data_IF_110891052214
#
_entry.id   IF_110891052214
#
_cell.length_a   1.000
_cell.length_b   1.000
_cell.length_c   1.000
_cell.angle_alpha   90.00
_cell.angle_beta   90.00
_cell.angle_gamma   90.00
#
_symmetry.space_group_name_H-M   'P 1'
#
loop_
_entity.id
_entity.type
_entity.pdbx_description
1 polymer ?
#
# COMPACT_ATOMS: atom_id res chain seq x y z
N UNK A 1 -51.71 -7.74 -48.09
CA UNK A 1 -51.02 -6.85 -47.28
C UNK A 1 -50.69 -7.35 -45.91
N UNK A 2 -51.50 -8.05 -45.48
CA UNK A 2 -51.39 -8.26 -43.38
C UNK A 2 -50.67 -9.60 -43.12
N UNK A 3 -50.17 -10.32 -43.92
CA UNK A 3 -48.97 -10.86 -43.98
C UNK A 3 -47.35 -10.58 -43.56
N UNK A 4 -47.12 -9.43 -44.29
CA UNK A 4 -45.99 -9.03 -44.06
C UNK A 4 -45.93 -8.39 -43.13
N UNK A 5 -46.82 -7.55 -42.37
CA UNK A 5 -46.69 -6.72 -41.56
C UNK A 5 -46.26 -7.54 -39.93
N UNK A 6 -47.31 -8.47 -39.81
CA UNK A 6 -46.83 -9.89 -38.76
C UNK A 6 -45.10 -10.14 -38.59
N UNK A 7 -44.62 -10.66 -39.66
CA UNK A 7 -43.71 -11.00 -40.16
C UNK A 7 -42.60 -10.13 -39.29
N UNK A 8 -42.60 -8.77 -39.88
CA UNK A 8 -41.96 -7.91 -39.49
C UNK A 8 -41.92 -7.26 -37.54
N UNK A 9 -43.21 -7.51 -37.15
CA UNK A 9 -43.45 -7.23 -35.76
C UNK A 9 -42.64 -8.61 -34.70
N UNK A 10 -43.06 -9.74 -35.01
CA UNK A 10 -42.40 -11.00 -34.83
C UNK A 10 -40.62 -11.02 -34.54
N UNK A 11 -40.16 -10.34 -36.06
CA UNK A 11 -38.65 -10.06 -36.28
C UNK A 11 -38.50 -9.48 -35.13
N UNK A 12 -39.04 -7.86 -35.26
CA UNK A 12 -38.71 -6.98 -34.34
C UNK A 12 -38.74 -7.15 -32.63
N UNK A 13 -39.91 -8.09 -32.52
CA UNK A 13 -39.92 -8.83 -30.66
C UNK A 13 -38.58 -9.68 -30.54
N UNK A 14 -38.26 -10.15 -31.29
CA UNK A 14 -37.55 -10.87 -31.15
C UNK A 14 -35.89 -10.46 -30.81
N UNK A 15 -35.51 -9.60 -32.03
CA UNK A 15 -34.52 -8.82 -31.92
C UNK A 15 -34.63 -8.30 -30.65
N UNK A 16 -35.94 -7.56 -29.77
CA UNK A 16 -35.42 -7.14 -28.72
C UNK A 16 -35.66 -8.01 -27.66
N UNK A 17 -36.57 -8.81 -27.51
CA UNK A 17 -35.66 -10.45 -26.81
C UNK A 17 -34.45 -10.57 -26.96
N UNK A 18 -34.00 -10.80 -28.03
CA UNK A 18 -32.47 -10.99 -27.72
C UNK A 18 -31.49 -9.77 -27.23
N UNK A 19 -31.61 -8.87 -27.22
CA UNK A 19 -31.09 -7.56 -27.03
C UNK A 19 -31.23 -7.70 -25.06
N UNK A 20 -32.61 -8.05 -24.63
CA UNK A 20 -32.70 -8.11 -23.01
C UNK A 20 -31.81 -8.86 -22.31
N UNK A 21 -31.28 -10.30 -23.30
CA UNK A 21 -30.98 -11.38 -22.59
C UNK A 21 -29.65 -11.08 -22.17
N UNK A 22 -28.55 -9.98 -23.29
CA UNK A 22 -27.11 -10.00 -23.37
C UNK A 22 -26.54 -9.39 -22.65
N UNK A 23 -26.70 -8.85 -21.62
CA UNK A 23 -26.11 -7.53 -21.08
C UNK A 23 -25.12 -7.85 -19.59
N UNK A 24 -24.77 -9.14 -20.13
CA UNK A 24 -23.74 -10.02 -19.25
C UNK A 24 -21.97 -9.67 -19.50
N UNK A 25 -21.40 -9.27 -18.68
CA UNK A 25 -20.15 -8.69 -18.83
C UNK A 25 -19.38 -10.26 -19.20
N UNK A 26 -18.47 -9.73 -20.70
CA UNK A 26 -17.81 -11.22 -20.50
C UNK A 26 -16.68 -11.20 -19.69
N UNK A 27 -16.31 -12.60 -20.60
CA UNK A 27 -15.29 -13.24 -19.34
C UNK A 27 -15.64 -14.15 -18.24
N UNK A 28 -14.74 -14.33 -17.53
CA UNK A 28 -14.39 -15.60 -16.01
C UNK A 28 -14.83 -14.89 -14.65
N UNK A 29 -16.07 -15.13 -14.52
CA UNK A 29 -15.70 -14.61 -12.99
C UNK A 29 -15.03 -15.20 -12.28
N UNK A 30 -14.18 -14.86 -11.06
CA UNK A 30 -13.38 -14.88 -10.19
C UNK A 30 -14.27 -15.59 -9.15
N UNK A 31 -13.52 -17.27 -9.13
CA UNK A 31 -13.90 -18.53 -8.09
C UNK A 31 -12.16 -18.18 -7.25
N UNK A 32 -12.95 -18.07 -6.34
CA UNK A 32 -11.49 -18.86 -4.76
C UNK A 32 -11.16 -19.92 -5.27
N UNK A 33 -9.75 -20.06 -5.53
CA UNK A 33 -9.21 -21.83 -5.46
C UNK A 33 -9.59 -22.27 -4.31
N UNK A 34 -9.87 -23.82 -4.24
CA UNK A 34 -9.80 -24.68 -3.47
C UNK A 34 -9.03 -24.60 -2.74
N UNK A 35 -8.22 -24.37 -0.96
CA UNK A 35 -7.21 -24.76 -0.48
C UNK A 35 -7.03 -25.63 0.01
N UNK A 36 -6.29 -26.84 -0.17
CA UNK A 36 -6.30 -28.29 0.38
C UNK A 36 -5.38 -28.12 1.98
N UNK A 37 -5.57 -27.14 2.54
CA UNK A 37 -4.97 -26.60 3.83
C UNK A 37 -4.78 -28.09 4.41
N UNK A 38 -3.50 -28.49 5.04
CA UNK A 38 -2.99 -29.49 5.72
C UNK A 38 -3.88 -30.10 7.10
N UNK A 39 -4.43 -30.49 7.36
CA UNK A 39 -5.42 -30.68 8.54
C UNK A 39 -4.65 -31.38 10.10
N UNK A 40 -3.20 -31.47 9.71
CA UNK A 40 -2.32 -31.53 10.37
C UNK A 40 -1.85 -30.99 11.62
N UNK A 41 -1.63 -30.93 12.75
CA UNK A 41 -0.72 -29.97 13.54
C UNK A 41 0.41 -30.18 13.25
N UNK A 42 1.38 -28.82 13.00
CA UNK A 42 2.44 -28.56 12.11
C UNK A 42 3.46 -28.94 13.67
N UNK A 43 3.44 -28.65 15.05
CA UNK A 43 4.07 -28.06 16.30
C UNK A 43 3.85 -29.25 17.45
N UNK A 44 4.83 -29.72 18.39
CA UNK A 44 3.98 -30.94 19.10
C UNK A 44 2.95 -29.75 20.04
N UNK A 45 1.92 -31.26 20.71
CA UNK A 45 1.27 -30.24 21.82
C UNK A 45 2.41 -30.32 22.95
N UNK A 46 1.51 -28.89 22.84
CA UNK A 46 2.11 -28.02 24.29
C UNK A 46 0.72 -28.04 25.47
N UNK A 47 0.65 -28.44 25.93
CA UNK A 47 -0.23 -28.07 27.26
C UNK A 47 -0.91 -26.89 27.34
N UNK A 48 -0.35 -25.97 26.38
CA UNK A 48 -1.21 -24.84 26.88
C UNK A 48 -2.43 -24.07 26.25
N UNK A 49 -3.57 -24.00 26.92
CA UNK A 49 -4.97 -24.06 26.79
C UNK A 49 -4.77 -22.72 25.27
N UNK A 50 -5.70 -23.00 24.49
CA UNK A 50 -5.68 -21.62 23.60
C UNK A 50 -6.34 -20.61 24.01
N UNK A 51 -5.45 -19.65 24.34
CA UNK A 51 -5.53 -18.43 24.58
C UNK A 51 -5.83 -17.73 23.40
N UNK A 52 -7.12 -16.94 23.89
CA UNK A 52 -7.52 -16.24 22.26
C UNK A 52 -7.04 -14.93 22.33
N UNK A 53 -6.25 -15.14 21.84
CA UNK A 53 -4.44 -13.95 21.82
C UNK A 53 -5.43 -13.31 20.23
N UNK A 54 -5.50 -11.87 20.72
CA UNK A 54 -6.37 -10.95 19.41
C UNK A 54 -5.06 -10.98 18.79
N UNK A 55 -4.72 -11.29 17.30
CA UNK A 55 -3.16 -11.15 16.90
C UNK A 55 -2.67 -9.88 16.50
N UNK A 56 -4.04 -8.87 16.44
CA UNK A 56 -4.07 -7.65 15.95
C UNK A 56 -3.41 -6.94 17.31
N UNK A 57 -2.86 -7.23 18.24
CA UNK A 57 -2.27 -6.54 19.62
C UNK A 57 -1.67 -7.87 20.18
N UNK A 58 -0.97 -8.65 19.48
CA UNK A 58 -0.13 -10.21 20.10
C UNK A 58 0.69 -8.82 21.18
N UNK A 59 1.05 -8.13 20.78
CA UNK A 59 2.12 -7.22 21.73
C UNK A 59 1.89 -7.02 23.23
N UNK A 60 0.19 -6.89 23.67
CA UNK A 60 -0.19 -6.69 24.86
C UNK A 60 0.26 -7.94 25.65
N UNK A 61 0.25 -9.03 25.09
CA UNK A 61 0.81 -10.50 25.79
C UNK A 61 2.28 -10.28 26.80
N UNK A 62 2.57 -9.29 26.49
CA UNK A 62 4.41 -8.76 27.00
C UNK A 62 4.17 -8.13 28.15
N UNK A 63 2.52 -7.05 28.27
CA UNK A 63 2.25 -6.66 29.67
C UNK A 63 2.85 -5.88 29.95
N UNK A 64 3.81 -4.78 28.64
CA UNK A 64 4.88 -3.80 29.03
C UNK A 64 4.35 -2.38 28.66
N UNK A 65 4.28 -1.55 29.71
CA UNK A 65 3.43 -0.06 28.90
C UNK A 65 4.28 0.44 28.12
N UNK A 66 5.86 0.47 27.75
CA UNK A 66 6.63 1.70 27.26
C UNK A 66 6.34 0.76 25.87
N UNK A 67 7.02 -0.71 25.77
CA UNK A 67 6.50 -1.12 24.35
C UNK A 67 5.49 -0.58 23.86
N UNK A 68 3.90 -0.76 24.43
CA UNK A 68 2.62 0.08 24.07
C UNK A 68 2.62 1.25 23.68
N UNK A 69 3.54 2.03 24.24
CA UNK A 69 3.43 3.46 24.33
C UNK A 69 4.63 3.96 22.83
N UNK A 70 5.34 3.07 22.43
CA UNK A 70 6.29 3.21 21.60
C UNK A 70 5.25 2.46 20.50
N UNK A 71 4.62 1.35 20.18
CA UNK A 71 4.06 1.20 19.55
C UNK A 71 2.75 2.14 18.85
N UNK A 72 2.24 2.99 19.88
CA UNK A 72 1.43 3.81 19.57
C UNK A 72 2.23 5.16 19.19
N UNK A 73 3.22 5.84 19.95
CA UNK A 73 4.30 6.41 19.17
C UNK A 73 4.39 6.65 17.78
N UNK A 74 4.85 5.29 17.55
CA UNK A 74 5.63 4.75 16.22
C UNK A 74 4.00 4.96 14.97
N UNK A 75 2.81 4.29 15.33
CA UNK A 75 1.66 4.87 14.42
C UNK A 75 1.14 6.28 14.22
N UNK A 76 1.35 6.49 14.80
CA UNK A 76 1.22 8.32 14.91
C UNK A 76 1.96 9.28 14.11
N UNK A 77 3.30 8.98 13.83
CA UNK A 77 4.22 9.38 13.59
C UNK A 77 5.03 8.68 12.14
N UNK A 78 4.43 7.39 12.00
CA UNK A 78 5.51 6.93 10.94
C UNK A 78 5.35 7.72 9.36
N UNK A 79 6.24 7.50 8.53
CA UNK A 79 5.78 7.86 7.66
C UNK A 79 5.60 7.13 6.11
N UNK A 80 5.66 6.02 6.85
CA UNK A 80 5.74 4.65 5.92
C UNK A 80 4.05 4.68 5.64
N UNK A 81 3.33 4.51 7.23
CA UNK A 81 1.69 4.83 7.19
C UNK A 81 1.41 5.47 6.65
N UNK A 82 2.11 7.02 6.53
CA UNK A 82 1.00 8.34 5.90
C UNK A 82 1.43 7.77 4.35
N UNK A 83 2.59 7.60 4.10
CA UNK A 83 3.09 7.00 2.44
C UNK A 83 1.32 5.91 2.62
N UNK A 84 1.34 4.64 3.08
CA UNK A 84 0.40 4.09 2.45
C UNK A 84 -1.33 4.54 2.37
N UNK A 85 -1.13 5.41 3.38
CA UNK A 85 -2.47 6.16 3.27
C UNK A 85 -2.78 7.06 2.01
N UNK A 86 -1.74 7.81 1.86
CA UNK A 86 -1.56 8.45 0.17
C UNK A 86 -1.88 7.43 -1.12
N UNK A 87 -0.81 6.31 -1.08
CA UNK A 87 -1.53 5.81 -1.83
C UNK A 87 -2.93 5.08 -1.84
N UNK A 88 -3.66 5.05 -1.15
CA UNK A 88 -4.98 4.67 -0.83
C UNK A 88 -5.61 5.41 -1.69
N UNK A 89 -5.46 7.07 -1.27
CA UNK A 89 -6.49 8.16 -1.40
C UNK A 89 -5.99 8.35 -3.35
N UNK A 90 -4.98 7.99 -3.78
CA UNK A 90 -4.26 8.17 -5.18
C UNK A 90 -5.09 6.56 -5.84
N UNK A 91 -5.07 5.55 -5.54
CA UNK A 91 -5.84 4.21 -5.88
C UNK A 91 -7.70 4.71 -5.96
N UNK A 92 -8.37 5.56 -4.97
CA UNK A 92 -9.74 5.99 -5.23
C UNK A 92 -9.61 6.96 -6.13
N UNK A 93 -8.89 7.68 -6.70
CA UNK A 93 -8.56 8.28 -7.47
C UNK A 93 -8.67 8.13 -8.96
N UNK A 94 -7.94 6.99 -8.57
CA UNK A 94 -7.68 6.20 -10.09
C UNK A 94 -9.28 5.60 -10.66
N UNK A 95 -9.71 5.08 -9.12
CA UNK A 95 -10.93 4.03 -9.41
C UNK A 95 -11.87 4.84 -10.01
N UNK A 96 -12.06 6.32 -9.67
CA UNK A 96 -13.10 7.29 -9.59
C UNK A 96 -12.79 7.84 -11.31
N UNK A 97 -11.46 7.89 -12.25
CA UNK A 97 -11.55 8.16 -12.79
C UNK A 97 -11.94 6.63 -13.81
N UNK A 98 -11.56 5.38 -13.96
CA UNK A 98 -12.17 4.91 -14.32
C UNK A 98 -13.49 4.48 -14.64
N UNK A 99 -14.68 4.44 -13.04
CA UNK A 99 -15.73 4.90 -13.04
C UNK A 99 -16.40 5.95 -14.01
N UNK A 100 -15.46 7.22 -13.98
CA UNK A 100 -16.19 8.30 -15.09
C UNK A 100 -16.55 7.98 -16.43
N UNK A 101 -15.74 6.62 -17.05
CA UNK A 101 -15.69 6.26 -18.42
C UNK A 101 -17.05 5.56 -18.63
N UNK A 102 -17.89 5.34 -17.40
CA UNK A 102 -19.26 4.50 -18.03
C UNK A 102 -20.06 5.20 -17.80
N UNK A 103 -19.94 7.30 -17.72
CA UNK A 103 -20.75 7.80 -18.36
C UNK A 103 -20.57 9.07 -19.10
N UNK A 104 -21.72 9.56 -19.82
CA UNK A 104 -20.98 10.42 -20.78
C UNK A 104 -20.08 11.37 -20.74
N UNK A 105 -19.27 11.86 -21.58
CA UNK A 105 -17.75 12.98 -21.58
C UNK A 105 -19.32 14.20 -22.54
N UNK A 106 -18.92 15.30 -21.22
CA UNK A 106 -18.87 16.46 -22.06
C UNK A 106 -18.39 17.32 -21.87
N UNK A 107 -18.15 17.97 -23.25
CA UNK A 107 -17.04 18.62 -23.39
C UNK A 107 -17.04 19.97 -24.13
N UNK A 108 -17.00 21.21 -23.64
CA UNK A 108 -17.15 22.17 -24.20
C UNK A 108 -15.40 23.23 -24.79
N UNK A 109 -16.22 23.40 -26.24
CA UNK A 109 -15.21 24.18 -26.82
C UNK A 109 -15.54 25.18 -27.53
N UNK A 110 -14.36 26.76 -27.61
CA UNK A 110 -14.19 27.84 -28.52
C UNK A 110 -13.68 27.57 -29.31
N UNK A 111 -13.59 27.58 -30.52
CA UNK A 111 -12.53 27.80 -31.89
C UNK A 111 -12.56 28.92 -32.61
N UNK A 112 -11.41 29.88 -32.49
CA UNK A 112 -11.42 31.25 -33.21
C UNK A 112 -10.06 30.87 -33.96
N UNK A 113 -10.41 30.82 -35.60
CA UNK A 113 -9.33 30.99 -36.87
C UNK A 113 -9.42 32.06 -37.58
N UNK A 114 -8.02 32.32 -38.00
CA UNK A 114 -8.54 32.68 -39.50
C UNK A 114 -6.98 32.86 -40.31
N UNK A 115 -7.64 31.59 -40.88
CA UNK A 115 -6.77 31.22 -42.67
C UNK A 115 -6.69 32.12 -43.79
N UNK A 116 -5.44 32.06 -44.27
CA UNK A 116 -5.63 32.52 -45.28
C UNK A 116 -5.26 31.64 -46.75
N UNK A 117 -5.63 30.86 -47.54
CA UNK A 117 -6.10 30.05 -48.79
C UNK A 117 -4.86 30.71 -49.84
N UNK A 118 -3.78 29.49 -50.15
CA UNK A 118 -2.89 30.12 -51.59
C UNK A 118 -3.88 29.96 -52.07
N UNK A 119 -3.87 31.25 -53.31
CA UNK A 119 -4.49 31.10 -54.23
C UNK A 119 -3.81 30.60 -55.58
N UNK A 120 -2.71 30.34 -55.28
CA UNK A 120 -1.74 29.45 -56.54
C UNK A 120 -1.71 27.85 -56.30
N UNK A 121 -2.65 27.91 -54.93
CA UNK A 121 -2.98 25.75 -54.81
C UNK A 121 -3.68 25.27 -55.42
N UNK A 122 -4.53 26.19 -56.14
CA UNK A 122 -6.05 25.51 -57.06
C UNK A 122 -7.23 25.14 -56.21
N UNK A 123 -6.96 25.14 -55.01
CA UNK A 123 -8.36 25.41 -53.98
C UNK A 123 -9.28 26.13 -54.02
N UNK A 124 -9.13 27.34 -54.23
CA UNK A 124 -9.94 28.31 -54.08
C UNK A 124 -10.18 28.55 -55.31
N UNK A 125 -12.03 28.82 -55.16
CA UNK A 125 -12.96 28.70 -56.28
C UNK A 125 -12.85 30.21 -56.64
N UNK A 126 -13.01 30.63 -58.23
CA UNK A 126 -12.88 31.87 -58.94
C UNK A 126 -13.95 32.70 -58.35
N UNK A 127 -13.49 33.57 -57.64
CA UNK A 127 -14.56 34.99 -56.94
C UNK A 127 -14.20 34.52 -55.31
N UNK A 128 -13.84 33.40 -55.07
CA UNK A 128 -13.95 33.34 -53.81
C UNK A 128 -12.95 34.33 -52.86
N UNK A 129 -13.17 34.83 -51.56
CA UNK A 129 -12.80 35.15 -50.63
C UNK A 129 -11.45 34.31 -50.12
N UNK A 130 -10.00 34.92 -50.43
CA UNK A 130 -8.70 33.96 -49.80
C UNK A 130 -8.92 33.64 -48.42
N UNK A 131 -9.50 34.76 -47.85
CA UNK A 131 -9.22 35.19 -46.16
C UNK A 131 -10.38 34.43 -45.45
N UNK A 132 -10.31 33.33 -44.47
CA UNK A 132 -11.65 33.55 -44.20
C UNK A 132 -11.51 32.92 -42.17
N UNK A 133 -12.39 33.43 -41.30
CA UNK A 133 -12.08 33.47 -40.39
C UNK A 133 -13.93 32.38 -40.26
N UNK A 134 -13.44 31.69 -38.77
CA UNK A 134 -14.46 31.16 -38.25
C UNK A 134 -14.32 31.39 -36.81
N UNK A 135 -15.41 31.33 -36.34
CA UNK A 135 -15.59 31.17 -34.47
C UNK A 135 -17.09 30.22 -34.56
N UNK A 136 -16.20 29.72 -33.86
CA UNK A 136 -16.79 28.09 -33.27
C UNK A 136 -17.27 27.53 -31.80
N UNK A 137 -17.88 28.36 -31.05
CA UNK A 137 -18.26 28.00 -29.33
C UNK A 137 -18.97 26.78 -29.79
N UNK A 138 -19.03 25.17 -29.22
CA UNK A 138 -20.03 24.39 -29.23
C UNK A 138 -19.49 23.42 -27.64
N UNK A 139 -20.43 22.74 -27.42
CA UNK A 139 -20.27 21.72 -26.98
C UNK A 139 -20.65 20.28 -27.28
N UNK A 140 -20.25 19.05 -26.79
CA UNK A 140 -20.14 17.83 -27.68
C UNK A 140 -19.90 16.54 -26.40
N UNK A 141 -21.01 16.22 -26.60
CA UNK A 141 -21.35 14.65 -25.95
C UNK A 141 -20.78 13.47 -26.42
N UNK A 142 -20.07 12.63 -25.63
CA UNK A 142 -19.61 11.22 -26.43
C UNK A 142 -19.96 10.25 -25.30
N UNK A 143 -20.64 8.86 -25.96
CA UNK A 143 -20.97 7.96 -24.70
C UNK A 143 -20.94 6.55 -25.61
N UNK A 144 -19.79 5.78 -24.66
CA UNK A 144 -19.96 4.39 -25.53
C UNK A 144 -20.68 3.32 -24.35
N UNK A 145 -21.72 2.75 -25.27
CA UNK A 145 -22.36 2.03 -24.63
C UNK A 145 -21.83 0.64 -24.67
N UNK A 146 -22.15 0.48 -22.84
CA UNK A 146 -21.13 -1.01 -22.41
C UNK A 146 -21.73 -2.34 -22.51
N UNK A 147 -22.12 -2.72 -24.08
CA UNK A 147 -22.71 -4.13 -24.11
C UNK A 147 -22.05 -5.13 -23.89
N UNK A 148 -20.86 -5.24 -23.82
CA UNK A 148 -20.16 -6.20 -23.55
C UNK A 148 -19.06 -6.60 -22.27
N UNK A 149 -19.37 -5.10 -21.45
CA UNK A 149 -18.88 -4.96 -20.07
C UNK A 149 -17.55 -4.56 -19.85
N UNK A 150 -16.91 -3.96 -20.97
CA UNK A 150 -15.87 -3.73 -21.17
C UNK A 150 -15.12 -2.27 -19.74
N UNK A 151 -16.76 -1.45 -19.67
CA UNK A 151 -16.17 -0.60 -18.43
C UNK A 151 -16.43 -1.41 -17.40
N UNK A 152 -17.55 -2.17 -17.21
CA UNK A 152 -18.12 -2.84 -15.73
C UNK A 152 -16.41 -4.26 -15.39
N UNK A 153 -16.08 -4.56 -16.34
CA UNK A 153 -14.63 -5.39 -15.71
C UNK A 153 -13.67 -4.57 -15.63
N UNK A 154 -13.01 -3.07 -16.03
CA UNK A 154 -12.85 -1.87 -15.55
C UNK A 154 -12.28 -1.51 -14.48
N UNK A 155 -13.99 -1.57 -13.83
CA UNK A 155 -14.04 -0.66 -12.77
C UNK A 155 -13.72 -1.94 -11.73
N UNK A 156 -14.62 -3.30 -11.87
CA UNK A 156 -14.62 -4.28 -11.16
C UNK A 156 -13.31 -4.53 -11.31
N UNK A 157 -11.75 -4.40 -11.82
CA UNK A 157 -10.44 -4.89 -12.00
C UNK A 157 -9.68 -3.39 -10.58
N UNK A 158 -10.69 -2.11 -11.51
CA UNK A 158 -10.24 -0.46 -10.20
C UNK A 158 -10.38 -0.94 -9.10
N UNK A 159 -11.58 -1.78 -8.80
CA UNK A 159 -11.92 -1.81 -7.26
C UNK A 159 -10.84 -2.82 -6.45
N UNK A 160 -10.80 -4.02 -7.18
CA UNK A 160 -9.98 -5.08 -6.26
C UNK A 160 -8.46 -4.28 -6.11
N UNK A 161 -8.07 -3.57 -6.85
CA UNK A 161 -6.87 -3.02 -6.97
C UNK A 161 -6.76 -2.07 -5.96
N UNK A 162 -7.96 -1.13 -5.19
CA UNK A 162 -7.88 -0.26 -4.52
C UNK A 162 -7.66 -1.11 -2.87
N UNK A 163 -8.81 -2.23 -3.02
CA UNK A 163 -8.73 -3.29 -1.83
C UNK A 163 -7.43 -4.44 -1.71
N UNK A 164 -6.77 -4.20 -2.64
CA UNK A 164 -5.67 -4.81 -2.31
C UNK A 164 -4.63 -3.75 -1.79
N UNK A 165 -4.60 -2.31 -2.21
CA UNK A 165 -3.94 -1.18 -1.71
C UNK A 165 -4.42 -1.28 -0.16
N UNK A 166 -5.48 -1.06 0.39
CA UNK A 166 -6.19 -1.12 1.50
C UNK A 166 -5.70 -2.37 2.43
N UNK A 167 -5.43 -3.45 1.58
CA UNK A 167 -4.96 -4.66 2.65
C UNK A 167 -3.48 -4.11 2.84
N UNK A 168 -2.64 -3.74 2.12
CA UNK A 168 -1.17 -3.79 1.85
C UNK A 168 -0.94 -2.49 2.86
N UNK A 169 -1.47 -1.82 3.78
CA UNK A 169 -1.79 -0.94 4.35
C UNK A 169 -1.75 -1.67 6.02
N UNK A 170 -2.17 -2.62 5.84
CA UNK A 170 -2.54 -3.88 7.11
C UNK A 170 -1.08 -4.32 7.14
N UNK A 171 -0.42 -4.70 5.90
CA UNK A 171 1.52 -5.53 6.11
C UNK A 171 1.95 -4.25 6.03
N UNK A 172 2.33 -3.23 5.94
CA UNK A 172 3.17 -1.76 6.33
C UNK A 172 3.21 -2.24 7.69
N UNK A 173 1.51 -1.97 8.68
CA UNK A 173 1.94 -1.49 10.07
C UNK A 173 2.15 -2.88 10.49
N UNK A 174 1.80 -4.24 9.86
CA UNK A 174 2.24 -5.03 10.70
C UNK A 174 4.10 -5.15 10.67
N UNK A 175 4.56 -4.65 9.54
CA UNK A 175 5.66 -4.73 9.57
C UNK A 175 6.55 -3.41 10.74
N UNK A 176 5.91 -2.46 10.40
CA UNK A 176 5.84 -1.26 11.72
C UNK A 176 6.18 -2.11 13.17
N UNK A 177 5.33 -2.68 13.16
CA UNK A 177 5.19 -3.24 14.66
C UNK A 177 5.98 -4.07 15.23
N UNK A 178 6.28 -5.18 14.35
CA UNK A 178 7.62 -6.26 14.22
C UNK A 178 9.08 -5.52 14.32
N UNK A 179 8.80 -4.55 13.43
CA UNK A 179 10.26 -3.79 13.84
C UNK A 179 10.36 -3.04 15.10
N UNK A 180 9.28 -2.52 15.51
CA UNK A 180 9.19 -1.64 16.55
C UNK A 180 9.93 -2.63 17.92
N UNK A 181 9.03 -3.27 17.92
CA UNK A 181 9.08 -4.88 18.71
C UNK A 181 10.57 -5.35 19.02
N UNK A 182 11.02 -5.70 17.77
CA UNK A 182 12.14 -6.48 17.68
C UNK A 182 13.44 -5.49 18.00
N UNK A 183 13.04 -4.08 17.40
CA UNK A 183 14.65 -2.95 17.99
C UNK A 183 14.11 -3.11 19.55
N UNK A 184 13.43 -2.63 20.24
CA UNK A 184 12.70 -2.57 21.63
C UNK A 184 13.46 -3.86 22.17
N UNK A 185 12.99 -5.26 22.26
CA UNK A 185 13.87 -6.09 22.45
C UNK A 185 15.15 -6.12 22.76
N UNK A 186 15.79 -5.93 21.22
CA UNK A 186 17.02 -5.62 20.82
C UNK A 186 17.38 -4.84 22.37
N UNK A 187 17.32 -3.66 22.32
CA UNK A 187 17.71 -2.32 23.05
C UNK A 187 17.83 -3.02 24.53
N UNK A 188 16.58 -3.80 24.88
CA UNK A 188 16.34 -4.49 26.36
C UNK A 188 17.45 -5.60 26.83
N UNK A 189 17.89 -6.22 25.73
CA UNK A 189 19.18 -7.31 25.68
C UNK A 189 19.82 -6.68 26.12
N UNK A 190 20.93 -5.28 25.12
CA UNK A 190 21.79 -4.43 25.48
C UNK A 190 21.90 -3.83 26.72
N UNK A 191 20.78 -3.28 27.25
CA UNK A 191 20.13 -3.12 28.62
C UNK A 191 21.27 -3.85 29.71
N UNK A 192 20.71 -4.99 29.58
CA UNK A 192 21.39 -6.66 30.08
C UNK A 192 22.64 -6.66 30.26
N UNK A 193 22.96 -6.43 28.65
CA UNK A 193 24.23 -7.03 28.59
C UNK A 193 25.23 -5.73 29.17
N UNK A 194 24.56 -4.32 29.01
CA UNK A 194 25.60 -3.78 29.33
C UNK A 194 25.67 -3.49 31.30
N UNK A 195 25.18 -3.74 31.77
CA UNK A 195 24.50 -4.01 33.03
C UNK A 195 25.44 -4.99 33.31
N UNK A 196 25.54 -6.48 32.99
CA UNK A 196 26.34 -7.52 32.99
C UNK A 196 27.92 -6.77 32.80
N UNK A 197 28.53 -6.51 31.55
CA UNK A 197 29.70 -6.08 31.63
C UNK A 197 30.31 -5.13 32.49
N UNK A 198 29.34 -4.03 32.68
CA UNK A 198 29.74 -2.98 34.29
C UNK A 198 29.94 -3.09 35.47
N UNK A 199 29.51 -4.65 35.74
CA UNK A 199 29.54 -5.71 36.89
C UNK A 199 30.99 -6.44 36.93
N UNK A 200 30.97 -7.08 35.87
CA UNK A 200 32.10 -8.30 35.43
C UNK A 200 33.61 -6.95 35.62
N UNK A 201 33.30 -5.85 34.86
CA UNK A 201 34.77 -4.67 34.62
C UNK A 201 35.34 -4.32 36.04
N UNK A 202 33.99 -4.40 37.13
CA UNK A 202 34.51 -3.79 38.60
C UNK A 202 34.66 -4.82 39.26
N UNK A 203 34.55 -6.43 39.12
CA UNK A 203 35.39 -7.22 39.47
C UNK A 203 36.54 -7.40 39.13
N UNK A 204 36.92 -7.75 37.68
CA UNK A 204 38.00 -7.74 36.88
C UNK A 204 39.34 -6.21 37.48
N UNK A 205 38.83 -5.18 37.67
CA UNK A 205 39.67 -4.61 38.06
C UNK A 205 39.71 -4.59 39.60
N UNK A 206 38.90 -5.19 40.26
CA UNK A 206 39.46 -5.28 41.86
C UNK A 206 40.49 -6.56 42.02
N UNK A 207 40.29 -7.39 41.13
CA UNK A 207 40.99 -8.53 41.25
C UNK A 207 42.35 -7.88 40.45
N UNK A 208 42.63 -7.30 39.80
CA UNK A 208 44.16 -6.34 39.33
C UNK A 208 44.62 -5.90 40.05
N UNK A 209 44.07 -5.19 41.21
CA UNK A 209 44.30 -4.11 42.53
C UNK A 209 44.82 -5.29 43.25
N UNK A 210 44.63 -6.48 43.43
CA UNK A 210 44.65 -7.53 44.35
C UNK A 210 46.16 -7.88 43.88
N UNK A 211 45.81 -8.53 42.44
CA UNK A 211 47.17 -9.11 41.95
C UNK A 211 48.44 -8.01 42.12
N UNK A 212 48.24 -6.81 41.73
CA UNK A 212 49.36 -5.60 42.18
C UNK A 212 49.92 -5.56 43.27
N UNK A 213 48.96 -5.78 44.57
CA UNK A 213 49.58 -5.79 45.98
C UNK A 213 50.56 -7.13 46.25
N UNK A 214 49.94 -8.07 45.44
CA UNK A 214 50.43 -9.61 46.02
C UNK A 214 52.11 -9.62 45.19
N UNK A 215 52.29 -8.93 43.99
CA UNK A 215 53.02 -8.79 43.04
C UNK A 215 54.49 -7.74 44.02
N UNK A 216 53.89 -6.39 44.66
CA UNK A 216 54.36 -6.15 45.46
C UNK A 216 54.93 -6.37 46.47
N UNK A 217 54.34 -7.53 47.00
CA UNK A 217 54.68 -8.38 48.39
C UNK A 217 55.55 -9.48 47.70
N UNK A 218 56.00 -9.59 46.49
CA UNK A 218 56.59 -10.89 46.18
C UNK A 218 56.10 -12.12 46.73
N UNK A 219 54.49 -12.52 46.32
CA UNK A 219 53.80 -13.71 46.27
C UNK A 219 53.36 -13.75 45.06
N UNK A 220 53.30 -13.20 44.35
CA UNK A 220 52.62 -13.74 42.54
C UNK A 220 53.80 -13.20 41.39
N UNK A 221 54.00 -13.87 40.40
CA UNK A 221 54.90 -13.11 39.47
C UNK A 221 54.09 -12.27 38.48
N UNK A 222 55.30 -11.28 37.97
CA UNK A 222 54.67 -10.48 36.98
C UNK A 222 53.90 -10.64 35.80
N UNK A 223 53.66 -12.29 35.29
CA UNK A 223 53.16 -12.97 34.18
C UNK A 223 51.54 -12.92 35.09
N UNK A 224 51.34 -12.58 36.40
CA UNK A 224 49.76 -13.18 37.05
C UNK A 224 49.40 -11.60 36.90
N UNK A 225 50.17 -10.79 37.12
CA UNK A 225 49.94 -9.18 36.81
C UNK A 225 49.54 -8.94 35.45
N UNK A 226 50.23 -9.50 34.45
CA UNK A 226 50.07 -8.87 33.09
C UNK A 226 48.76 -9.90 32.78
N UNK A 227 48.73 -11.10 33.23
CA UNK A 227 47.39 -11.83 32.40
C UNK A 227 46.15 -10.51 33.22
N UNK A 228 45.93 -10.23 34.10
CA UNK A 228 45.22 -9.67 34.87
C UNK A 228 44.88 -8.28 34.55
N UNK A 229 45.75 -7.95 34.01
CA UNK A 229 45.89 -6.19 33.44
C UNK A 229 44.79 -6.87 31.63
N UNK A 230 45.60 -7.76 30.85
CA UNK A 230 44.78 -8.46 29.78
C UNK A 230 43.13 -8.31 30.03
N UNK A 231 42.96 -9.49 31.16
CA UNK A 231 41.77 -9.62 31.26
C UNK A 231 40.98 -8.09 31.93
N UNK A 232 41.37 -7.65 32.41
CA UNK A 232 40.45 -6.30 32.78
C UNK A 232 40.27 -5.25 31.57
N UNK A 233 41.17 -5.21 30.51
CA UNK A 233 41.62 -4.37 29.05
C UNK A 233 40.19 -4.90 28.31
N UNK A 234 40.33 -6.20 28.31
CA UNK A 234 39.32 -7.50 27.31
C UNK A 234 37.82 -7.08 27.59
N UNK A 235 37.48 -6.98 29.01
CA UNK A 235 36.36 -6.51 29.59
C UNK A 235 35.76 -5.15 29.45
N UNK A 236 37.05 -4.09 29.73
CA UNK A 236 36.53 -2.73 28.71
C UNK A 236 35.98 -2.63 28.05
N UNK A 237 36.82 -3.30 27.01
CA UNK A 237 36.49 -3.27 25.24
C UNK A 237 34.98 -4.12 24.83
N UNK A 238 34.74 -4.93 25.70
CA UNK A 238 33.23 -5.17 25.82
C UNK A 238 32.21 -4.50 25.88
N UNK A 239 32.51 -3.93 27.01
CA UNK A 239 31.71 -2.63 28.09
C UNK A 239 31.34 -1.82 26.78
N UNK A 240 32.41 -1.26 25.93
CA UNK A 240 32.11 0.10 25.33
C UNK A 240 31.90 -0.58 23.92
N UNK A 241 31.91 -1.75 23.63
CA UNK A 241 31.11 -2.40 22.66
C UNK A 241 29.65 -2.72 22.82
N UNK A 242 29.63 -3.03 23.92
CA UNK A 242 27.92 -3.28 24.43
C UNK A 242 27.12 -1.73 24.59
N UNK A 243 28.12 -0.83 24.96
CA UNK A 243 26.89 0.55 24.89
C UNK A 243 27.22 1.06 23.69
N UNK A 244 28.09 0.81 22.92
CA UNK A 244 27.73 1.40 21.19
C UNK A 244 26.33 0.72 20.74
N UNK A 245 26.41 -0.52 20.92
CA UNK A 245 25.07 -1.53 20.36
C UNK A 245 24.33 -0.92 20.88
N UNK A 246 24.16 -0.54 22.21
CA UNK A 246 22.91 -0.37 22.63
C UNK A 246 22.48 1.11 22.17
N UNK A 247 23.63 2.12 21.77
CA UNK A 247 23.20 3.46 21.58
C UNK A 247 22.26 3.63 20.03
N UNK A 248 23.18 2.89 19.16
CA UNK A 248 22.59 2.69 17.96
C UNK A 248 21.33 2.18 17.48
N UNK A 249 20.86 0.89 18.94
CA UNK A 249 19.76 0.30 18.77
C UNK A 249 18.80 1.21 19.09
N UNK A 250 18.74 2.43 19.61
CA UNK A 250 18.30 3.09 20.74
C UNK A 250 17.91 4.33 19.45
N UNK A 251 18.72 4.40 18.71
CA UNK A 251 18.84 5.43 17.63
C UNK A 251 17.60 5.30 16.79
N UNK A 252 17.88 3.88 16.04
CA UNK A 252 17.28 2.71 14.98
C UNK A 252 15.80 3.04 15.41
N UNK A 253 15.23 2.60 17.02
CA UNK A 253 14.09 2.44 17.76
C UNK A 253 13.51 4.23 17.71
N UNK A 254 14.29 5.08 18.16
CA UNK A 254 13.94 6.52 17.54
C UNK A 254 13.43 6.95 16.40
N UNK A 255 14.31 6.89 14.92
CA UNK A 255 13.85 6.60 13.35
C UNK A 255 12.61 5.88 13.78
N UNK A 256 12.17 4.86 14.31
CA UNK A 256 11.27 3.68 13.65
C UNK A 256 9.77 4.37 14.64
N UNK A 257 10.01 5.07 15.54
CA UNK A 257 8.79 5.91 16.30
C UNK A 257 8.76 7.22 15.96
N UNK A 258 9.34 7.28 14.55
CA UNK A 258 9.25 8.40 13.64
C UNK A 258 9.64 9.89 14.72
N UNK A 259 10.63 9.80 15.56
CA UNK A 259 11.11 11.43 16.26
C UNK A 259 11.99 11.88 15.26
N UNK A 260 12.00 13.34 15.43
CA UNK A 260 12.94 13.94 14.83
C UNK A 260 14.25 14.29 15.30
N UNK A 261 15.45 14.61 13.87
CA UNK A 261 16.82 14.36 14.44
C UNK A 261 17.68 14.64 15.53
N UNK A 262 16.68 15.78 16.40
CA UNK A 262 17.62 16.62 17.26
C UNK A 262 17.14 15.11 18.64
N UNK A 263 16.03 15.00 18.80
CA UNK A 263 15.54 13.44 19.75
C UNK A 263 16.21 12.14 18.84
N UNK A 264 16.37 12.01 17.96
CA UNK A 264 17.44 10.72 17.48
C UNK A 264 18.74 10.75 18.03
N UNK A 265 19.31 12.28 18.12
CA UNK A 265 21.05 11.73 18.62
C UNK A 265 21.02 12.08 20.41
N UNK A 266 19.82 12.22 20.95
CA UNK A 266 19.83 12.12 22.48
C UNK A 266 18.27 11.22 22.92
N UNK A 267 18.71 9.72 22.13
CA UNK A 267 17.13 9.52 22.20
C UNK A 267 16.68 9.36 23.74
N UNK A 268 15.27 9.55 24.32
CA UNK A 268 14.96 9.06 25.44
C UNK A 268 14.13 7.76 26.02
N UNK A 269 14.62 6.53 25.45
CA UNK A 269 13.65 5.63 25.16
C UNK A 269 12.76 5.38 26.47
N UNK A 270 12.03 5.41 26.75
CA UNK A 270 11.67 4.57 28.40
C UNK A 270 11.91 3.41 28.01
N UNK A 271 12.26 2.73 29.28
CA UNK A 271 12.85 1.33 29.62
C UNK A 271 11.48 0.59 30.44
N UNK A 272 10.89 -0.33 29.82
CA UNK A 272 9.97 -1.09 30.69
C UNK A 272 10.26 -1.98 31.16
N UNK A 273 9.56 -3.39 31.25
CA UNK A 273 10.17 -4.63 32.04
C UNK A 273 11.57 -4.99 31.61
N UNK A 274 12.23 -5.88 32.23
CA UNK A 274 13.42 -6.33 32.57
C UNK A 274 13.11 -7.57 31.23
N UNK A 275 14.21 -8.22 30.83
CA UNK A 275 14.19 -8.95 29.63
C UNK A 275 13.25 -10.37 29.95
N UNK A 276 14.29 -10.56 30.89
CA UNK A 276 13.65 -12.00 31.18
C UNK A 276 12.59 -11.87 31.14
N UNK A 277 12.16 -11.06 32.56
CA UNK A 277 10.51 -11.32 32.85
C UNK A 277 9.22 -11.30 31.54
N UNK A 278 10.24 -10.08 30.81
CA UNK A 278 9.15 -10.07 29.26
C UNK A 278 9.13 -11.54 28.54
N UNK A 279 9.48 -12.22 28.69
CA UNK A 279 9.86 -13.56 27.60
C UNK A 279 9.32 -14.68 28.89
N UNK A 280 9.22 -14.38 29.94
CA UNK A 280 8.21 -15.51 30.95
C UNK A 280 7.17 -15.20 31.01
N UNK A 281 6.55 -13.68 30.45
CA UNK A 281 4.70 -13.92 30.03
C UNK A 281 4.68 -14.20 28.72
N UNK A 282 5.59 -14.07 27.77
CA UNK A 282 5.19 -14.17 26.32
C UNK A 282 4.31 -15.78 26.26
N UNK A 283 3.21 -15.45 26.30
CA UNK A 283 2.63 -16.77 25.91
C UNK A 283 1.90 -16.97 24.22
N UNK A 284 2.84 -17.45 23.45
CA UNK A 284 2.92 -18.05 22.02
C UNK A 284 1.60 -19.33 22.23
N UNK A 285 0.19 -19.32 21.38
CA UNK A 285 -0.28 -20.45 21.13
C UNK A 285 0.09 -21.05 20.56
N UNK A 286 0.16 -22.82 20.79
CA UNK A 286 0.52 -24.07 20.59
C UNK A 286 -0.12 -23.98 19.15
N UNK A 287 -1.51 -23.79 18.93
CA UNK A 287 -2.05 -24.17 17.30
C UNK A 287 -2.27 -22.71 16.86
N UNK A 288 -1.84 -22.36 15.50
CA UNK A 288 -2.70 -21.79 14.80
C UNK A 288 -3.48 -21.76 13.68
N UNK A 289 -4.30 -21.60 13.99
CA UNK A 289 -6.00 -22.45 12.71
C UNK A 289 -5.61 -21.61 11.70
N UNK A 290 -5.80 -22.61 10.65
CA UNK A 290 -5.66 -22.06 8.96
C UNK A 290 -6.26 -21.18 8.84
N UNK A 291 -7.66 -20.21 9.41
CA UNK A 291 -8.54 -19.16 9.13
C UNK A 291 -6.99 -18.00 9.42
N UNK A 292 -6.13 -17.93 9.85
CA UNK A 292 -5.07 -16.41 10.18
C UNK A 292 -4.67 -16.50 8.84
N UNK A 293 -4.89 -17.85 7.90
CA UNK A 293 -4.54 -17.24 6.51
C UNK A 293 -5.85 -16.18 5.66
N UNK A 294 -6.88 -16.35 6.37
CA UNK A 294 -7.71 -15.40 5.92
C UNK A 294 -7.82 -14.43 6.18
N UNK A 295 -6.62 -14.08 7.10
CA UNK A 295 -6.98 -13.18 8.00
C UNK A 295 -5.62 -11.94 7.50
N UNK A 296 -4.55 -12.84 7.00
CA UNK A 296 -2.85 -11.68 6.81
C UNK A 296 -3.41 -11.09 5.67
N UNK A 297 -2.75 -9.49 5.63
CA UNK A 297 -2.93 -8.76 4.62
C UNK A 297 -2.77 -8.77 3.39
N UNK A 298 -1.55 -9.42 3.82
CA UNK A 298 -0.52 -9.98 2.30
C UNK A 298 -1.03 -10.59 1.33
N UNK A 299 -1.83 -12.03 1.89
CA UNK A 299 -2.70 -12.70 1.45
C UNK A 299 -4.04 -12.39 0.88
N UNK A 300 -4.55 -11.45 1.50
CA UNK A 300 -5.84 -10.57 1.16
C UNK A 300 -5.14 -9.52 0.17
N UNK A 301 -4.37 -8.65 -0.14
CA UNK A 301 -3.73 -7.74 -1.07
C UNK A 301 -3.51 -9.08 -2.27
N UNK A 302 -2.92 -9.83 -2.22
CA UNK A 302 -2.49 -10.66 -3.43
C UNK A 302 -3.85 -11.41 -4.10
N UNK A 303 -4.65 -11.60 -3.45
CA UNK A 303 -6.23 -12.28 -3.46
C UNK A 303 -6.87 -11.20 -4.46
N UNK A 304 -6.35 -9.61 -4.43
CA UNK A 304 -7.32 -8.88 -4.64
C UNK A 304 -6.56 -8.24 -6.10
N UNK A 305 -5.71 -8.54 -5.92
CA UNK A 305 -4.43 -8.79 -7.44
C UNK A 305 -5.29 -9.28 -8.72
N UNK A 306 -5.47 -10.85 -8.04
CA UNK A 306 -5.51 -12.11 -8.59
C UNK A 306 -7.12 -11.20 -9.41
N UNK A 307 -7.90 -10.98 -8.25
CA UNK A 307 -9.35 -10.46 -8.41
C UNK A 307 -9.51 -9.35 -9.74
N UNK A 308 -8.54 -8.43 -10.09
CA UNK A 308 -8.48 -7.95 -10.59
C UNK A 308 -7.72 -8.17 -11.66
N UNK A 309 -6.86 -9.38 -12.16
CA UNK A 309 -6.42 -9.27 -13.09
C UNK A 309 -7.23 -10.52 -14.18
N UNK A 310 -8.19 -10.86 -13.29
CA UNK A 310 -9.80 -11.98 -13.62
C UNK A 310 -10.71 -10.90 -14.69
N UNK A 311 -10.68 -9.57 -13.70
CA UNK A 311 -11.56 -8.91 -14.69
C UNK A 311 -11.04 -8.28 -15.74
N UNK A 312 -9.86 -8.27 -15.42
CA UNK A 312 -8.89 -7.55 -17.17
C UNK A 312 -9.05 -8.71 -17.95
N UNK A 313 -9.18 -9.86 -17.81
CA UNK A 313 -9.27 -10.60 -18.89
C UNK A 313 -10.60 -10.58 -19.62
N UNK A 314 -11.83 -10.37 -18.94
CA UNK A 314 -13.01 -9.92 -19.34
C UNK A 314 -12.93 -8.64 -20.45
N UNK A 315 -12.31 -7.64 -19.35
CA UNK A 315 -12.02 -6.34 -20.08
C UNK A 315 -11.60 -6.63 -21.49
N UNK A 316 -10.28 -7.65 -21.86
CA UNK A 316 -9.53 -7.86 -22.91
C UNK A 316 -10.40 -8.39 -24.17
N UNK A 317 -11.10 -9.28 -23.74
CA UNK A 317 -12.08 -10.10 -24.66
C UNK A 317 -13.35 -9.22 -25.07
N UNK A 318 -13.93 -8.09 -23.77
CA UNK A 318 -14.58 -6.97 -24.67
C UNK A 318 -14.42 -6.10 -25.84
N UNK A 319 -13.24 -5.95 -25.47
CA UNK A 319 -12.23 -5.09 -26.71
C UNK A 319 -12.14 -5.81 -28.29
N UNK A 320 -12.70 -7.03 -28.31
CA UNK A 320 -12.63 -7.75 -29.72
C UNK A 320 -13.99 -7.64 -30.56
N UNK A 321 -14.77 -6.94 -29.65
CA UNK A 321 -16.35 -6.93 -30.33
C UNK A 321 -16.81 -5.37 -30.76
N UNK A 322 -17.17 -5.34 -31.53
CA UNK A 322 -17.58 -3.41 -31.73
C UNK A 322 -18.17 -2.86 -30.94
N UNK A 323 -17.91 -1.81 -30.71
CA UNK A 323 -18.01 -0.47 -30.42
C UNK A 323 -19.39 0.03 -30.53
N UNK A 324 -20.08 0.76 -29.80
CA UNK A 324 -21.38 1.35 -30.02
C UNK A 324 -21.03 2.83 -29.69
N UNK A 325 -20.95 3.75 -30.10
CA UNK A 325 -20.78 5.26 -29.89
C UNK A 325 -21.45 6.34 -29.99
N UNK A 326 -22.20 6.43 -28.74
CA UNK A 326 -23.70 7.95 -29.19
C UNK A 326 -22.75 9.29 -29.10
N UNK A 327 -22.72 10.01 -30.02
CA UNK A 327 -21.82 11.32 -29.96
C UNK A 327 -23.31 12.52 -30.46
N UNK A 328 -22.99 13.18 -29.70
CA UNK A 328 -24.07 14.49 -30.13
C UNK A 328 -22.95 15.88 -29.98
N UNK A 329 -23.42 16.82 -30.55
CA UNK A 329 -22.78 18.08 -30.44
C UNK A 329 -23.82 19.45 -31.13
N UNK A 330 -23.77 20.40 -30.13
CA UNK A 330 -24.49 21.81 -30.17
C UNK A 330 -23.81 23.13 -30.28
N UNK A 331 -24.02 23.78 -31.39
CA UNK A 331 -22.50 25.00 -31.35
C UNK A 331 -23.39 25.95 -32.30
N UNK A 332 -22.37 27.14 -32.28
CA UNK A 332 -22.65 27.93 -33.00
C UNK A 332 -21.74 27.91 -34.07
N UNK A 333 -21.98 28.17 -35.56
CA UNK A 333 -20.50 29.18 -36.48
C UNK A 333 -21.07 30.03 -36.57
N UNK A 334 -19.79 30.91 -37.23
CA UNK A 334 -19.96 32.01 -37.97
C UNK A 334 -18.69 32.66 -38.57
N UNK A 335 -18.71 33.27 -39.62
CA UNK A 335 -17.48 34.07 -39.72
C UNK A 335 -17.31 35.10 -39.54
N UNK A 336 -18.60 35.87 -39.08
CA UNK A 336 -18.60 37.05 -38.28
C UNK A 336 -19.04 37.48 -37.02
N UNK A 337 -18.59 37.94 -35.58
CA UNK A 337 -18.33 37.52 -34.57
C UNK A 337 -19.93 38.19 -34.55
N UNK A 338 -20.22 39.19 -34.94
CA UNK A 338 -21.72 39.47 -35.45
C UNK A 338 -22.71 38.99 -35.46
N UNK A 339 -22.68 38.19 -36.31
CA UNK A 339 -23.16 37.03 -36.80
C UNK A 339 -23.43 35.40 -35.78
N UNK A 340 -22.34 35.68 -34.97
CA UNK A 340 -22.80 34.27 -34.33
C UNK A 340 -24.10 33.92 -33.05
N UNK A 341 -24.33 34.87 -32.86
CA UNK A 341 -25.57 34.46 -31.79
C UNK A 341 -27.02 34.45 -32.90
N UNK A 342 -26.97 34.79 -34.65
CA UNK A 342 -27.69 34.27 -34.99
C UNK A 342 -28.46 33.22 -35.07
N UNK A 343 -29.83 33.15 -35.27
CA UNK A 343 -30.44 31.16 -35.42
C UNK A 343 -30.10 30.67 -36.61
N UNK A 344 -29.74 31.20 -37.55
CA UNK A 344 -29.04 30.50 -38.19
C UNK A 344 -27.43 29.95 -38.83
N UNK A 345 -26.84 30.34 -37.22
CA UNK A 345 -25.27 30.14 -37.01
C UNK A 345 -25.87 29.05 -36.19
N UNK A 346 -26.52 28.54 -35.85
CA UNK A 346 -26.75 26.98 -34.83
C UNK A 346 -26.67 26.06 -35.84
N UNK A 347 -25.83 24.92 -35.56
CA UNK A 347 -25.71 23.52 -36.22
C UNK A 347 -25.64 22.32 -34.98
#
# INVERSE_FOLDING_TARGET
MNRFAYSLSAIATVALALTLGGCGALGPNYERPAQSLPTGRILPQSTHTTANVDWLVWWKSFQDPALNALLDEATANSQDLALAAARIDESRASLALTHSSRFPTVDASVNASRAQVSENAGKLQPGANPRNNIFQPGISSSFEIDFWGKFQRADEAARARLLAIEANRGTVLATLYANVAQSYFALRSFDAQVALAEQTAATRKENLRLQIKRFEGGVVSDLDVQQAVAEAAGIEATLLQAQQNRRATEATLAVLVGRNPAAIVQPNIARGTAIDVLFSRATVPAELPSDILNRRPDLIAAEQQLIAANAEIGQAKAAYYPTIRLTASLGLESRQLSDLFNPSSLF
#
